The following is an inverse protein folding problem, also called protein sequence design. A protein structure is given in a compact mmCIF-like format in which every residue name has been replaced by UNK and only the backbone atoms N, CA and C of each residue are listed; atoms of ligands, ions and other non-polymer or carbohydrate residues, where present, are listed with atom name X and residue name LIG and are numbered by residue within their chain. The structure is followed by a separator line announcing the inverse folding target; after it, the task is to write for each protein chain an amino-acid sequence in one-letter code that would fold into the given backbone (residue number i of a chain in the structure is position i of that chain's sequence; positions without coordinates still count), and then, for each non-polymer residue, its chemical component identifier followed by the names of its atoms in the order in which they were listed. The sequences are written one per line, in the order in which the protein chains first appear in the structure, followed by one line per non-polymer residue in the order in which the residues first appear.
data_IF_456403805344
#
_entry.id   IF_456403805344
#
_cell.length_a   1.000
_cell.length_b   1.000
_cell.length_c   1.000
_cell.angle_alpha   90.00
_cell.angle_beta   90.00
_cell.angle_gamma   90.00
#
_symmetry.space_group_name_H-M   'P 1'
#
loop_
_entity.id
_entity.type
_entity.pdbx_description
1 polymer ?
#
# COMPACT_ATOMS: atom_id res chain seq x y z
N UNK A 1 0.12 9.23 8.29
CA UNK A 1 -0.43 10.86 7.59
C UNK A 1 -0.52 10.59 6.23
N UNK A 2 0.77 10.21 5.81
CA UNK A 2 0.90 10.44 4.36
C UNK A 2 -0.12 9.17 3.68
N UNK A 3 -0.22 7.77 4.21
CA UNK A 3 -1.25 6.85 4.04
C UNK A 3 -2.62 7.82 3.53
N UNK A 4 -3.07 8.14 4.93
CA UNK A 4 -4.29 9.24 5.53
C UNK A 4 -4.39 10.16 4.14
N UNK A 5 -3.52 10.91 4.12
CA UNK A 5 -3.72 12.07 2.82
C UNK A 5 -4.02 11.00 1.60
N UNK A 6 -3.28 9.86 1.28
CA UNK A 6 -3.76 9.37 0.34
C UNK A 6 -5.21 9.06 -0.02
N UNK A 7 -5.79 8.32 0.88
CA UNK A 7 -7.23 8.65 1.06
C UNK A 7 -8.12 10.03 0.43
N UNK A 8 -7.53 10.56 1.72
CA UNK A 8 -8.23 12.22 1.54
C UNK A 8 -7.77 12.76 -0.47
N UNK A 9 -6.90 12.27 -0.70
CA UNK A 9 -6.80 13.28 -2.28
C UNK A 9 -7.66 12.42 -3.13
N UNK A 10 -7.44 10.82 -2.60
CA UNK A 10 -8.87 10.48 -3.39
C UNK A 10 -10.64 10.74 -3.70
N UNK A 11 -10.63 11.27 -2.21
CA UNK A 11 -12.03 11.74 -2.25
C UNK A 11 -12.28 13.31 -2.95
N UNK A 12 -11.34 14.57 -2.30
CA UNK A 12 -11.02 15.40 -2.82
C UNK A 12 -11.11 15.83 -4.05
N UNK A 13 -10.63 14.67 -4.98
CA UNK A 13 -9.96 14.66 -6.33
C UNK A 13 -11.60 14.37 -7.56
N UNK A 14 -12.20 13.82 -6.29
CA UNK A 14 -14.11 13.44 -6.94
C UNK A 14 -14.26 14.52 -7.59
N UNK A 15 -15.07 14.60 -9.13
CA UNK A 15 -15.28 15.89 -9.94
C UNK A 15 -16.85 15.89 -8.96
N UNK A 16 -16.96 18.14 -8.94
CA UNK A 16 -17.92 18.43 -8.51
C UNK A 16 -19.33 18.05 -9.08
N UNK A 17 -19.27 17.41 -10.07
CA UNK A 17 -20.93 17.16 -10.43
C UNK A 17 -21.84 15.52 -10.25
N UNK A 18 -20.62 15.59 -9.04
CA UNK A 18 -20.99 13.75 -8.88
C UNK A 18 -21.02 13.93 -7.42
N UNK A 19 -20.59 15.21 -6.42
CA UNK A 19 -21.04 15.53 -5.58
C UNK A 19 -22.56 15.92 -4.69
N UNK A 20 -22.90 15.06 -3.51
CA UNK A 20 -24.45 14.80 -3.22
C UNK A 20 -25.47 13.80 -4.02
N UNK A 21 -24.51 12.90 -5.15
CA UNK A 21 -25.04 12.08 -5.30
C UNK A 21 -24.70 10.15 -5.26
N UNK A 22 -25.32 9.48 -5.40
CA UNK A 22 -24.87 7.94 -4.83
C UNK A 22 -23.38 7.64 -5.64
N UNK A 23 -23.13 7.97 -6.52
CA UNK A 23 -21.72 7.95 -7.10
C UNK A 23 -20.43 8.92 -6.47
N UNK A 24 -20.92 9.76 -5.38
CA UNK A 24 -19.45 10.33 -4.81
C UNK A 24 -19.21 9.05 -4.21
N UNK A 25 -18.17 9.43 -3.62
CA UNK A 25 -16.97 8.79 -2.85
C UNK A 25 -16.43 7.92 -3.69
N UNK A 26 -14.82 6.96 -3.47
CA UNK A 26 -14.03 5.51 -3.96
C UNK A 26 -14.85 4.72 -4.13
N UNK A 27 -14.95 4.22 -5.36
CA UNK A 27 -15.42 3.26 -5.74
C UNK A 27 -15.64 1.73 -5.33
N UNK A 28 -14.27 1.13 -4.79
CA UNK A 28 -13.89 0.49 -4.09
C UNK A 28 -12.96 0.64 -2.69
N UNK A 29 -12.31 -0.50 -2.02
CA UNK A 29 -11.57 -0.55 -0.77
C UNK A 29 -10.12 -0.67 -1.90
N UNK A 30 -9.86 -1.46 -2.35
CA UNK A 30 -8.96 -1.79 -3.09
C UNK A 30 -8.38 -0.81 -4.20
N UNK A 31 -9.02 0.06 -4.83
CA UNK A 31 -8.76 1.57 -5.70
C UNK A 31 -8.73 3.10 -4.63
N UNK A 32 -8.92 2.61 -3.65
CA UNK A 32 -8.61 3.48 -2.36
C UNK A 32 -7.26 3.17 -1.66
N UNK A 33 -6.89 2.34 -1.64
CA UNK A 33 -5.76 1.35 -0.66
C UNK A 33 -4.83 1.86 -2.03
N UNK A 34 -5.32 1.95 -3.05
CA UNK A 34 -3.98 2.15 -4.74
C UNK A 34 -3.91 3.76 -4.05
N UNK A 35 -4.26 4.46 -3.32
CA UNK A 35 -3.90 5.63 -3.70
C UNK A 35 -3.32 6.44 -2.08
N UNK A 36 -3.91 5.56 -1.16
CA UNK A 36 -3.26 5.58 -0.03
C UNK A 36 -1.47 4.95 0.04
N UNK A 37 -1.50 3.70 -0.36
CA UNK A 37 -0.49 2.49 -0.72
C UNK A 37 0.73 3.35 -1.61
N UNK A 38 -0.25 4.52 -2.43
CA UNK A 38 1.20 4.84 -3.45
C UNK A 38 1.83 5.93 -2.58
N UNK A 39 0.75 7.12 -2.33
CA UNK A 39 1.44 7.84 -1.89
C UNK A 39 2.22 7.38 0.00
N UNK A 40 2.08 6.79 0.56
CA UNK A 40 2.78 5.69 1.40
C UNK A 40 4.09 5.38 0.89
N UNK A 41 4.19 3.94 0.23
CA UNK A 41 5.18 3.41 -0.01
C UNK A 41 5.73 3.67 -1.19
N UNK A 42 5.25 3.86 -2.33
CA UNK A 42 5.70 4.40 -3.39
C UNK A 42 6.50 5.72 -3.79
N UNK A 43 5.90 6.86 -3.03
CA UNK A 43 6.67 8.22 -3.00
C UNK A 43 7.04 8.70 -1.91
N UNK A 44 6.72 8.13 -0.67
CA UNK A 44 6.93 8.42 0.47
C UNK A 44 8.12 7.80 1.33
N UNK A 45 8.12 6.28 0.78
CA UNK A 45 9.49 5.81 0.77
C UNK A 45 10.63 6.01 -0.07
N UNK A 46 10.30 6.46 -1.06
CA UNK A 46 11.11 6.75 -1.91
C UNK A 46 12.80 7.72 -1.74
N UNK A 47 13.43 7.28 -2.35
CA UNK A 47 15.53 7.91 -1.79
C UNK A 47 14.55 9.38 -2.63
N UNK A 48 14.10 9.72 -3.62
CA UNK A 48 13.56 10.81 -4.12
C UNK A 48 12.88 12.03 -2.99
N UNK A 49 11.87 11.51 -2.38
CA UNK A 49 10.83 12.03 -1.69
C UNK A 49 11.47 12.17 -0.45
N UNK A 50 12.40 11.29 0.12
CA UNK A 50 13.30 11.10 1.49
C UNK A 50 14.11 13.03 1.61
N UNK A 51 14.97 12.61 0.19
CA UNK A 51 15.38 13.63 0.07
C UNK A 51 15.43 15.08 0.28
N UNK A 52 13.89 15.13 -0.17
CA UNK A 52 13.00 16.04 -0.20
C UNK A 52 13.14 16.92 1.08
N UNK A 53 12.15 15.95 2.17
CA UNK A 53 11.82 16.58 3.22
C UNK A 53 12.87 16.52 4.16
N UNK A 54 13.98 15.68 4.03
CA UNK A 54 14.91 15.36 4.93
C UNK A 54 15.44 16.55 5.76
N UNK A 55 16.19 18.07 4.71
CA UNK A 55 16.18 18.97 5.82
C UNK A 55 15.03 19.48 6.75
N UNK A 56 14.09 19.40 6.48
CA UNK A 56 13.10 19.95 7.21
C UNK A 56 12.89 19.03 8.29
N UNK A 57 12.94 17.50 8.67
CA UNK A 57 12.57 16.64 9.14
C UNK A 57 13.95 17.24 10.64
N UNK A 58 15.21 17.79 9.86
CA UNK A 58 16.48 17.48 10.72
C UNK A 58 16.03 18.68 11.37
N UNK A 59 15.42 20.01 10.70
CA UNK A 59 14.94 21.02 11.63
C UNK A 59 13.94 21.08 12.73
N UNK A 60 13.12 19.95 12.79
CA UNK A 60 12.42 19.60 13.72
C UNK A 60 12.45 18.87 15.03
N UNK A 61 14.18 18.03 14.29
CA UNK A 61 14.69 16.68 15.07
C UNK A 61 16.08 16.61 15.24
N UNK A 62 16.29 18.07 15.54
CA UNK A 62 18.09 18.27 15.38
C UNK A 62 19.01 17.39 15.69
N UNK A 63 18.69 17.12 16.99
CA UNK A 63 19.77 16.02 18.20
C UNK A 63 19.42 14.95 17.60
N UNK A 64 18.33 14.28 17.43
CA UNK A 64 17.90 12.85 16.69
C UNK A 64 18.41 12.39 15.34
N UNK A 65 18.57 13.55 14.56
CA UNK A 65 18.97 13.47 13.22
C UNK A 65 20.41 13.98 12.73
N UNK A 66 20.95 14.33 14.05
CA UNK A 66 22.51 15.23 13.81
C UNK A 66 23.51 14.34 12.90
N UNK A 67 23.45 13.31 12.85
CA UNK A 67 24.71 12.32 12.30
C UNK A 67 24.07 11.38 11.21
N UNK A 68 22.64 11.57 10.99
CA UNK A 68 22.06 11.10 9.74
C UNK A 68 21.80 11.41 8.85
N UNK A 69 21.88 10.49 7.94
CA UNK A 69 22.11 10.98 6.15
C UNK A 69 20.58 10.88 5.80
N UNK A 70 19.81 11.40 4.74
CA UNK A 70 19.14 11.43 4.11
C UNK A 70 18.73 9.65 3.45
N UNK A 71 20.32 9.17 2.87
CA UNK A 71 20.46 7.78 2.31
C UNK A 71 19.97 6.68 3.71
N UNK A 72 20.82 7.41 4.75
CA UNK A 72 20.39 6.67 5.90
C UNK A 72 19.04 6.41 6.46
N UNK A 73 18.62 7.31 6.51
CA UNK A 73 17.00 7.47 6.43
C UNK A 73 16.02 6.38 5.85
N UNK A 74 16.56 6.48 4.35
CA UNK A 74 15.81 5.60 3.21
C UNK A 74 15.81 4.70 3.43
N UNK A 75 17.08 3.68 3.43
CA UNK A 75 17.53 2.34 4.28
C UNK A 75 16.62 2.40 5.13
N UNK A 76 16.42 3.12 6.58
CA UNK A 76 15.79 2.92 7.50
C UNK A 76 14.43 2.28 7.29
N UNK A 77 13.64 3.56 6.49
CA UNK A 77 12.27 3.49 6.42
C UNK A 77 11.94 2.45 5.49
N UNK A 78 12.96 1.53 4.60
CA UNK A 78 12.73 0.67 3.90
C UNK A 78 13.60 -0.90 4.45
N UNK A 79 13.58 -1.12 5.74
CA UNK A 79 14.19 -2.16 5.92
C UNK A 79 12.83 -3.32 6.14
N UNK A 80 13.85 -4.34 5.43
CA UNK A 80 12.64 -5.52 5.31
C UNK A 80 13.18 -6.39 6.59
N UNK A 81 12.03 -7.14 7.53
CA UNK A 81 12.14 -8.15 8.39
C UNK A 81 10.55 -8.52 8.54
N UNK A 82 11.05 -9.81 8.25
CA UNK A 82 9.45 -10.67 8.87
C UNK A 82 9.18 -10.52 9.85
N UNK A 83 8.01 -9.97 9.73
CA UNK A 83 7.33 -9.47 11.59
C UNK A 83 6.30 -10.43 11.80
N UNK A 84 5.07 -9.84 12.93
CA UNK A 84 4.41 -11.07 13.56
C UNK A 84 2.92 -10.01 13.24
N UNK A 85 3.41 -8.54 13.01
CA UNK A 85 2.09 -7.34 13.27
C UNK A 85 1.97 -7.31 12.01
N UNK A 86 0.87 -7.21 10.98
CA UNK A 86 0.89 -6.93 9.42
C UNK A 86 0.73 -5.30 9.37
N UNK A 87 0.10 -4.23 10.54
CA UNK A 87 0.35 -2.66 10.42
C UNK A 87 1.46 -2.21 10.84
N UNK A 88 2.15 -3.29 10.71
CA UNK A 88 3.90 -2.23 11.04
C UNK A 88 4.81 -3.21 10.25
N UNK A 89 4.19 -4.33 9.05
CA UNK A 89 5.35 -4.96 8.44
C UNK A 89 5.56 -3.65 6.77
N UNK A 90 6.75 -4.22 6.67
CA UNK A 90 7.71 -3.67 5.91
C UNK A 90 7.06 -3.70 4.22
N UNK A 91 6.92 -2.92 3.22
CA UNK A 91 6.49 -3.26 1.79
C UNK A 91 6.49 -4.52 1.38
N UNK A 92 8.15 -5.14 1.42
CA UNK A 92 8.01 -6.36 0.66
C UNK A 92 7.80 -7.37 1.30
N UNK A 93 6.99 -7.74 2.65
CA UNK A 93 6.18 -9.10 3.33
C UNK A 93 5.23 -8.31 3.72
N UNK A 94 4.49 -7.05 3.04
CA UNK A 94 3.49 -6.71 3.90
C UNK A 94 2.17 -7.78 3.09
N UNK A 95 2.45 -7.99 1.92
CA UNK A 95 1.42 -9.20 0.88
C UNK A 95 1.37 -10.02 1.30
N UNK A 96 2.10 -10.64 1.86
CA UNK A 96 2.59 -12.20 2.48
C UNK A 96 1.68 -12.28 3.99
N UNK A 97 1.25 -11.05 4.99
CA UNK A 97 0.58 -10.70 5.31
C UNK A 97 -0.87 -10.63 4.96
N UNK A 98 -1.46 -10.58 4.28
CA UNK A 98 -2.40 -10.43 3.45
C UNK A 98 -2.91 -12.25 2.69
N UNK A 99 -1.71 -12.66 2.25
CA UNK A 99 -2.10 -14.00 2.09
C UNK A 99 -2.23 -14.63 2.89
N UNK A 100 -1.92 -14.86 3.89
CA UNK A 100 -2.41 -15.47 5.09
C UNK A 100 -3.94 -15.29 5.72
N UNK A 101 -4.27 -13.76 5.54
CA UNK A 101 -5.59 -13.95 6.02
C UNK A 101 -6.84 -14.33 4.83
N UNK A 102 -6.11 -14.06 3.30
CA UNK A 102 -7.45 -14.94 2.38
C UNK A 102 -6.81 -16.31 2.36
N UNK A 103 -5.98 -17.16 2.54
CA UNK A 103 -6.58 -18.30 2.59
C UNK A 103 -7.04 -19.27 3.92
N UNK A 104 -6.78 -18.17 4.94
CA UNK A 104 -7.75 -18.79 6.18
C UNK A 104 -9.63 -18.46 5.70
N UNK A 105 -9.42 -16.92 5.27
CA UNK A 105 -10.90 -16.45 4.76
C UNK A 105 -11.71 -17.49 3.95
N UNK A 106 -10.69 -17.92 3.09
CA UNK A 106 -11.66 -19.15 2.13
C UNK A 106 -11.81 -20.32 2.51
N UNK A 107 -11.27 -20.97 2.96
CA UNK A 107 -11.07 -21.81 4.00
C UNK A 107 -12.32 -21.88 5.29
N UNK A 108 -13.15 -20.73 5.41
CA UNK A 108 -14.16 -20.53 6.10
C UNK A 108 -15.41 -20.17 5.81
N UNK A 109 -15.27 -19.63 4.60
CA UNK A 109 -15.93 -19.33 3.79
C UNK A 109 -16.91 -20.49 3.20
N UNK A 110 -15.80 -21.80 2.88
CA UNK A 110 -16.17 -22.64 1.96
C UNK A 110 -16.28 -24.14 2.86
N UNK A 111 -16.44 -23.52 4.67
CA UNK A 111 -16.63 -24.62 5.30
C UNK A 111 -15.99 -25.29 5.60
N UNK A 112 -14.20 -25.37 4.79
CA UNK A 112 -13.28 -26.33 5.52
C UNK A 112 -12.51 -26.29 6.55
N UNK A 113 -12.58 -25.04 7.03
CA UNK A 113 -12.09 -24.88 8.50
C UNK A 113 -12.91 -23.96 9.61
N UNK A 114 -13.11 -24.84 10.35
CA UNK A 114 -13.52 -24.26 11.71
C UNK A 114 -12.89 -23.90 12.64
N UNK A 115 -14.07 -22.18 12.90
CA UNK A 115 -13.31 -21.12 13.64
C UNK A 115 -12.43 -21.46 14.77
N UNK A 116 -12.74 -22.59 15.81
CA UNK A 116 -11.57 -22.83 16.54
C UNK A 116 -10.20 -23.18 16.22
N UNK A 117 -10.16 -23.74 14.98
CA UNK A 117 -8.80 -24.07 14.70
C UNK A 117 -7.63 -23.46 13.77
N UNK A 118 -8.84 -22.20 13.59
CA UNK A 118 -7.60 -20.86 13.14
C UNK A 118 -6.65 -20.16 13.88
N UNK A 119 -6.45 -20.71 14.67
CA UNK A 119 -4.98 -20.32 15.57
C UNK A 119 -3.73 -21.23 14.84
N UNK A 120 -4.10 -22.57 14.85
CA UNK A 120 -3.25 -23.62 14.49
C UNK A 120 -3.25 -23.42 12.78
N UNK A 121 -4.20 -22.92 11.95
CA UNK A 121 -3.99 -23.07 10.61
C UNK A 121 -3.12 -21.23 10.83
N UNK A 122 -3.70 -20.37 11.11
CA UNK A 122 -2.59 -19.22 11.19
C UNK A 122 -0.85 -19.30 11.64
N UNK A 123 -0.79 -20.24 13.01
CA UNK A 123 0.80 -20.23 13.42
C UNK A 123 1.66 -20.55 12.09
N UNK A 124 0.87 -22.27 11.30
CA UNK A 124 1.38 -22.46 10.18
C UNK A 124 1.23 -21.44 9.00
N UNK A 125 0.54 -21.09 8.63
CA UNK A 125 0.82 -19.78 7.49
C UNK A 125 1.65 -19.00 7.96
N UNK A 126 1.55 -18.63 8.99
CA UNK A 126 2.86 -17.09 9.21
C UNK A 126 4.44 -18.02 9.09
N UNK A 127 4.69 -19.19 9.68
CA UNK A 127 5.50 -20.05 9.67
C UNK A 127 6.51 -20.18 8.05
N UNK A 128 5.36 -20.61 7.18
CA UNK A 128 5.36 -21.28 5.73
C UNK A 128 5.78 -20.14 5.03
N UNK A 129 4.65 -18.97 5.07
CA UNK A 129 4.68 -17.70 4.06
C UNK A 129 6.30 -16.61 5.12
N UNK A 130 5.93 -16.25 6.00
CA UNK A 130 7.06 -14.98 6.97
C UNK A 130 8.24 -15.85 7.55
N UNK A 131 7.82 -16.93 8.10
CA UNK A 131 9.11 -17.95 8.19
C UNK A 131 9.20 -17.86 9.97
N UNK A 132 8.12 -16.80 10.94
CA UNK A 132 8.27 -16.52 12.17
C UNK A 132 7.25 -17.51 12.61
N UNK A 133 7.75 -17.31 13.74
CA UNK A 133 7.00 -18.24 15.05
C UNK A 133 6.02 -17.38 15.96
N UNK A 134 4.75 -17.82 16.23
CA UNK A 134 3.49 -17.19 16.58
C UNK A 134 3.36 -17.62 18.13
N UNK A 135 3.46 -16.47 18.47
CA UNK A 135 3.56 -16.75 20.75
C UNK A 135 2.90 -16.97 21.11
N UNK A 136 1.81 -16.23 20.49
CA UNK A 136 0.48 -16.21 21.58
C UNK A 136 -0.96 -15.41 20.12
N UNK A 137 -1.97 -15.68 20.53
CA UNK A 137 -2.89 -15.45 19.29
C UNK A 137 -3.69 -14.15 19.30
N UNK A 138 -2.98 -13.19 20.54
CA UNK A 138 -2.98 -12.32 20.60
C UNK A 138 -2.02 -11.40 19.05
N UNK A 139 -0.58 -11.85 19.21
CA UNK A 139 0.44 -11.17 17.97
C UNK A 139 -0.06 -12.19 17.21
N UNK A 140 -1.32 -13.37 16.73
CA UNK A 140 -1.67 -14.24 15.75
C UNK A 140 -2.73 -13.96 14.88
N UNK A 141 -3.93 -14.65 15.20
CA UNK A 141 -4.98 -14.10 14.87
C UNK A 141 -5.77 -13.39 15.53
N UNK A 142 -5.39 -12.84 16.42
CA UNK A 142 -6.70 -11.65 16.98
C UNK A 142 -6.11 -10.25 17.04
N UNK A 143 -4.90 -9.80 15.99
CA UNK A 143 -4.27 -8.90 15.75
C UNK A 143 -5.05 -7.61 14.71
N UNK A 144 -6.03 -8.22 14.23
CA UNK A 144 -6.81 -7.22 13.25
C UNK A 144 -8.13 -7.59 13.88
N UNK A 145 -8.77 -6.61 13.97
CA UNK A 145 -10.12 -6.33 13.96
C UNK A 145 -11.52 -6.31 12.89
N UNK A 146 -10.83 -6.78 11.80
CA UNK A 146 -11.93 -7.52 10.97
C UNK A 146 -13.03 -8.61 10.90
N UNK A 147 -12.59 -9.38 11.21
CA UNK A 147 -13.02 -10.33 11.09
C UNK A 147 -14.56 -10.60 12.36
N UNK A 148 -13.77 -9.91 13.64
CA UNK A 148 -14.68 -9.60 14.81
C UNK A 148 -15.41 -8.61 14.40
N UNK A 149 -15.52 -7.85 13.52
CA UNK A 149 -16.58 -6.80 12.75
C UNK A 149 -17.28 -6.87 11.71
N UNK A 150 -17.50 -8.39 11.25
CA UNK A 150 -17.76 -9.07 9.96
C UNK A 150 -17.46 -8.64 8.85
N UNK A 151 -16.25 -8.04 8.35
CA UNK A 151 -15.17 -7.72 7.03
C UNK A 151 -14.84 -8.54 6.81
N UNK A 152 -15.67 -9.52 5.93
CA UNK A 152 -14.69 -10.87 5.29
C UNK A 152 -14.81 -10.40 4.23
N UNK A 153 -13.44 -10.79 3.06
CA UNK A 153 -13.14 -10.63 1.62
C UNK A 153 -12.13 -8.75 1.88
N UNK A 154 -12.16 -8.48 2.77
CA UNK A 154 -11.67 -6.66 2.87
C UNK A 154 -9.77 -7.37 2.38
N UNK A 155 -9.52 -8.08 3.34
CA UNK A 155 -7.89 -7.50 3.44
C UNK A 155 -7.19 -8.08 1.77
N UNK A 156 -7.61 -8.66 0.82
CA UNK A 156 -6.98 -8.09 -0.37
C UNK A 156 -6.93 -7.36 -1.20
N UNK A 157 -7.69 -5.92 -0.41
CA UNK A 157 -7.77 -4.99 -1.35
C UNK A 157 -6.28 -4.54 -0.87
N UNK A 158 -6.01 -4.39 0.09
CA UNK A 158 -4.53 -3.97 0.89
C UNK A 158 -3.68 -4.20 -0.43
N UNK A 159 -3.60 -5.81 -0.79
CA UNK A 159 -2.66 -6.42 -1.78
C UNK A 159 -2.63 -5.87 -2.80
N UNK A 160 -3.92 -6.13 -3.47
CA UNK A 160 -4.44 -5.28 -4.61
C UNK A 160 -4.05 -3.97 -4.77
N UNK A 161 -4.44 -2.95 -3.60
CA UNK A 161 -4.08 -1.25 -3.51
C UNK A 161 -2.50 -1.17 -4.26
N UNK A 162 -1.60 -2.15 -3.31
CA UNK A 162 -0.31 -1.79 -3.48
C UNK A 162 -0.11 -2.36 -5.16
N UNK A 163 -0.59 -3.41 -5.23
CA UNK A 163 -0.42 -3.56 -7.15
C UNK A 163 -1.00 -2.60 -7.96
N UNK A 164 -1.95 -1.68 -7.73
CA UNK A 164 -2.60 -1.22 -8.87
C UNK A 164 -1.67 0.06 -8.48
N UNK A 165 -1.36 0.37 -7.15
CA UNK A 165 -0.25 1.38 -7.52
C UNK A 165 0.42 1.41 -8.18
N UNK A 166 1.40 0.19 -8.25
CA UNK A 166 2.88 0.07 -8.91
C UNK A 166 2.38 0.40 -10.17
N UNK A 167 1.28 -0.44 -10.52
CA UNK A 167 1.04 -0.25 -12.17
C UNK A 167 0.60 1.48 -12.74
N UNK A 168 0.19 1.79 -11.80
CA UNK A 168 -0.24 3.61 -11.93
C UNK A 168 1.25 4.62 -11.89
N UNK A 169 2.47 3.75 -11.04
CA UNK A 169 3.57 4.70 -11.17
C UNK A 169 4.26 3.98 -12.47
N UNK A 170 3.94 2.74 -13.09
CA UNK A 170 4.52 2.50 -14.13
C UNK A 170 4.37 2.98 -15.25
N UNK A 171 2.40 3.42 -15.66
CA UNK A 171 2.27 4.18 -16.59
C UNK A 171 2.30 5.80 -16.58
N UNK A 172 2.66 6.26 -14.98
CA UNK A 172 2.66 8.05 -15.24
C UNK A 172 3.77 8.27 -15.40
N UNK A 173 5.36 7.21 -15.00
CA UNK A 173 6.81 7.68 -15.49
C UNK A 173 6.73 7.93 -17.30
N UNK A 174 5.50 6.71 -18.13
CA UNK A 174 5.76 7.63 -19.56
C UNK A 174 5.31 8.40 -20.04
N UNK A 175 4.51 9.11 -18.78
CA UNK A 175 3.45 10.39 -18.80
C UNK A 175 4.26 12.05 -18.85
N UNK A 176 5.24 11.75 -17.15
CA UNK A 176 6.19 12.98 -16.77
C UNK A 176 7.33 12.22 -16.33
N UNK A 177 8.29 13.31 -15.98
CA UNK A 177 9.44 12.72 -15.26
C UNK A 177 8.65 13.17 -13.65
N UNK A 178 8.10 11.91 -13.27
CA UNK A 178 7.98 11.69 -11.80
C UNK A 178 8.75 12.01 -10.75
N UNK A 179 9.45 11.46 -10.93
CA UNK A 179 10.92 11.48 -10.17
C UNK A 179 11.91 12.70 -9.93
N UNK A 180 11.71 13.75 -10.90
CA UNK A 180 12.28 14.94 -10.95
C UNK A 180 11.13 15.94 -10.13
N UNK A 181 10.11 15.82 -10.18
CA UNK A 181 9.23 16.36 -9.63
C UNK A 181 9.43 16.38 -8.09
N UNK A 182 9.24 14.92 -7.96
CA UNK A 182 9.50 14.10 -6.27
C UNK A 182 10.71 15.00 -5.85
N UNK A 183 11.99 14.99 -6.63
CA UNK A 183 12.95 15.57 -5.96
C UNK A 183 12.80 16.98 -5.29
N UNK A 184 12.23 17.43 -6.57
CA UNK A 184 11.95 19.03 -6.18
C UNK A 184 10.99 19.41 -4.98
N UNK A 185 10.39 17.91 -4.41
CA UNK A 185 9.54 18.71 -3.61
C UNK A 185 8.34 18.79 -3.73
N UNK A 186 8.10 18.67 -5.04
CA UNK A 186 6.70 18.68 -6.08
C UNK A 186 5.76 17.49 -5.86
N UNK A 187 4.58 17.33 -5.80
CA UNK A 187 3.60 16.28 -6.03
C UNK A 187 2.49 16.94 -6.99
N UNK A 188 2.36 17.96 -7.66
CA UNK A 188 1.53 18.42 -8.21
C UNK A 188 1.05 17.70 -9.80
N UNK A 189 2.01 17.37 -10.17
CA UNK A 189 2.04 16.23 -11.75
C UNK A 189 1.50 15.11 -11.17
N UNK A 190 1.51 14.51 -9.99
CA UNK A 190 1.30 13.17 -9.71
C UNK A 190 0.12 13.33 -9.10
N UNK A 191 -0.39 14.32 -8.21
CA UNK A 191 -1.84 14.96 -7.80
C UNK A 191 -2.89 15.07 -9.05
N UNK A 192 -2.05 15.47 -10.54
CA UNK A 192 -3.29 16.05 -11.37
C UNK A 192 -3.28 14.99 -12.23
N UNK A 193 -2.68 13.82 -12.43
CA UNK A 193 -2.63 12.58 -13.02
C UNK A 193 -3.22 11.65 -12.44
N UNK A 194 -3.40 11.78 -10.76
CA UNK A 194 -4.25 10.42 -9.91
C UNK A 194 -5.73 10.91 -10.26
N UNK A 195 -5.97 12.62 -9.71
CA UNK A 195 -7.47 13.07 -10.54
C UNK A 195 -7.64 12.89 -11.81
N UNK A 196 -6.85 12.92 -12.83
CA UNK A 196 -7.65 12.85 -14.20
C UNK A 196 -7.74 11.16 -14.82
N UNK A 197 -6.80 10.66 -14.10
CA UNK A 197 -7.05 8.83 -14.68
C UNK A 197 -7.63 7.52 -13.58
N UNK A 198 -8.12 8.65 -12.48
CA UNK A 198 -8.27 7.69 -11.20
C UNK A 198 -9.75 8.45 -10.41
N UNK A 199 -9.23 9.81 -10.05
CA UNK A 199 -9.96 10.49 -8.61
C UNK A 199 -11.20 10.81 -8.95
N UNK A 200 -11.43 11.67 -10.49
CA UNK A 200 -12.27 12.34 -10.62
C UNK A 200 -13.83 11.43 -11.18
N UNK A 201 -13.70 10.13 -11.44
CA UNK A 201 -14.66 9.43 -11.63
C UNK A 201 -15.67 8.83 -10.08
N UNK A 202 -14.60 8.88 -9.33
CA UNK A 202 -15.85 8.48 -8.07
C UNK A 202 -15.95 7.11 -7.95
N UNK A 203 -17.64 6.87 -8.12
CA UNK A 203 -17.68 5.45 -8.19
C UNK A 203 -18.66 5.64 -9.71
N UNK A 204 -18.46 6.37 -10.40
CA UNK A 204 -19.11 6.06 -12.10
C UNK A 204 -18.50 4.76 -12.79
N UNK A 205 -17.40 4.30 -12.75
CA UNK A 205 -17.06 3.12 -13.22
C UNK A 205 -16.64 2.39 -11.82
N UNK A 206 -16.65 0.70 -12.77
CA UNK A 206 -16.10 -0.03 -11.78
C UNK A 206 -14.66 0.06 -11.48
N UNK A 207 -14.20 -0.76 -10.71
CA UNK A 207 -12.41 -0.60 -10.16
C UNK A 207 -12.18 -1.58 -11.02
N UNK A 208 -12.36 -2.49 -11.60
CA UNK A 208 -11.64 -2.67 -13.51
C UNK A 208 -11.15 -1.83 -14.33
N UNK A 209 -12.75 -1.33 -14.98
CA UNK A 209 -12.37 0.33 -15.91
C UNK A 209 -11.74 1.10 -14.88
N UNK A 210 -11.83 1.87 -14.07
CA UNK A 210 -10.53 3.02 -13.51
C UNK A 210 -9.35 2.44 -13.93
N UNK A 211 -8.88 1.26 -13.52
CA UNK A 211 -7.77 0.57 -13.47
C UNK A 211 -7.22 0.44 -15.04
N UNK A 212 -8.35 -0.06 -15.79
CA UNK A 212 -8.10 -0.53 -17.13
C UNK A 212 -7.97 1.07 -17.89
N UNK A 213 -8.85 2.11 -17.40
CA UNK A 213 -8.45 3.32 -18.44
C UNK A 213 -7.38 4.07 -17.77
N UNK A 214 -6.97 3.55 -16.33
CA UNK A 214 -5.52 4.44 -16.29
C UNK A 214 -4.32 3.71 -16.81
N UNK A 215 -4.16 2.53 -16.70
CA UNK A 215 -2.29 1.62 -16.87
C UNK A 215 -3.29 0.53 -17.42
N UNK A 216 -4.14 0.24 -18.30
CA UNK A 216 -3.83 -0.83 -19.08
C UNK A 216 -4.85 -1.99 -18.35
N UNK A 217 -4.55 -3.37 -19.17
CA UNK A 217 -5.15 -4.37 -18.33
C UNK A 217 -4.22 -4.53 -17.11
N UNK A 218 -4.81 -5.58 -15.80
CA UNK A 218 -4.18 -5.56 -15.21
C UNK A 218 -2.99 -6.13 -14.49
N UNK A 219 -1.96 -6.15 -14.45
CA UNK A 219 -0.56 -6.96 -14.79
C UNK A 219 0.11 -7.58 -13.27
N UNK A 220 -0.12 -8.14 -12.21
CA UNK A 220 0.14 -8.30 -11.09
C UNK A 220 1.54 -8.35 -11.38
N UNK A 221 2.43 -8.59 -12.20
CA UNK A 221 3.55 -8.82 -12.39
C UNK A 221 4.68 -7.95 -12.15
N UNK A 222 3.82 -6.07 -12.86
CA UNK A 222 4.66 -5.32 -12.05
C UNK A 222 4.84 -4.87 -10.98
N UNK A 223 3.95 -5.45 -10.09
CA UNK A 223 4.00 -4.94 -8.71
C UNK A 223 5.23 -5.94 -8.45
N UNK A 224 5.45 -7.42 -8.63
CA UNK A 224 6.90 -8.07 -8.65
C UNK A 224 8.00 -7.23 -8.35
N UNK A 225 8.01 -6.77 -10.10
CA UNK A 225 8.78 -6.42 -10.71
C UNK A 225 9.47 -5.03 -10.12
N UNK A 226 8.42 -4.09 -9.49
CA UNK A 226 8.64 -3.13 -8.82
C UNK A 226 9.74 -2.92 -7.41
N UNK A 227 8.82 -4.48 -6.80
CA UNK A 227 9.76 -4.67 -5.66
C UNK A 227 11.38 -5.14 -5.62
N UNK A 228 11.14 -6.45 -6.60
CA UNK A 228 12.22 -7.06 -6.95
C UNK A 228 13.66 -5.51 -7.49
N UNK A 229 13.17 -4.38 -8.18
CA UNK A 229 13.86 -3.60 -8.70
C UNK A 229 14.37 -2.69 -7.24
N UNK A 230 13.15 -2.34 -6.39
CA UNK A 230 14.05 -1.32 -5.59
C UNK A 230 14.73 -2.21 -4.44
N UNK A 231 14.13 -3.71 -3.96
CA UNK A 231 15.17 -3.98 -3.06
C UNK A 231 16.35 -4.62 -3.79
N UNK A 232 16.24 -5.06 -4.40
CA UNK A 232 17.97 -5.40 -5.19
C UNK A 232 18.73 -4.24 -5.14
N UNK A 233 18.32 -3.02 -5.53
CA UNK A 233 19.18 -1.76 -5.20
C UNK A 233 19.18 -1.34 -3.90
N UNK A 234 18.42 -1.09 -2.93
CA UNK A 234 18.76 -1.11 -1.69
C UNK A 234 19.47 -2.16 -0.79
N UNK A 235 19.74 -3.61 -1.46
CA UNK A 235 20.63 -4.02 -0.44
C UNK A 235 21.61 -4.61 -1.28
N UNK A 236 21.51 -3.67 -2.65
CA UNK A 236 22.99 -4.17 -3.24
C UNK A 236 23.04 -5.15 -3.56
N UNK A 237 22.33 -5.98 -4.51
CA UNK A 237 22.10 -7.79 -4.29
C UNK A 237 22.43 -7.87 -5.93
#
# INVERSE_FOLDING_TARGET
VIHEGGHAKYELGIRDDLQYTCLTGGVSMGVHESQSRFYENIIGRSLPFVKAIFPKMQEFFPEQLKHVTAEQMYRAVNKVQPSLIRTEADELTYSLHVMVRYEIEKQLIDGSLEVKDIPEVWNRLYKEYLGVDVPDDRRGCLQDSHWSGGSFGYFPSYALGSAYGAQMLCNMEKDFPVWEEVRAGKLTGVSAWLKEKVHQYGSLLTPGEIVKNACGDFDPTVYTDYLTEKYTKLYDL
#
